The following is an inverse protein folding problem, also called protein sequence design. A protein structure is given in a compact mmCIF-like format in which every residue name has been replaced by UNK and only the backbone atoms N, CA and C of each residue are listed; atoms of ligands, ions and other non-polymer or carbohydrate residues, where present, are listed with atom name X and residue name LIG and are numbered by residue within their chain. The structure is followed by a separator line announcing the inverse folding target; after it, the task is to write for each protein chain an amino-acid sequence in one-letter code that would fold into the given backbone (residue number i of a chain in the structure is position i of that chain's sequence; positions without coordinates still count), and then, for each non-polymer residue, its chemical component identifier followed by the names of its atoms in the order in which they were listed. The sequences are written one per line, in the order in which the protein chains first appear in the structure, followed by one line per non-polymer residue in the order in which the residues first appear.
data_IF_893767776014
#
_entry.id   IF_893767776014
#
_cell.length_a   1.000
_cell.length_b   1.000
_cell.length_c   1.000
_cell.angle_alpha   90.00
_cell.angle_beta   90.00
_cell.angle_gamma   90.00
#
_symmetry.space_group_name_H-M   'P 1'
#
loop_
_entity.id
_entity.type
_entity.pdbx_description
1 polymer ?
#
# COMPACT_ATOMS: atom_id res chain seq x y z
N UNK A 1 22.06 49.17 10.88
CA UNK A 1 20.80 48.98 10.93
C UNK A 1 21.28 46.84 10.31
N UNK A 2 21.87 46.03 10.76
CA UNK A 2 22.32 44.94 10.58
C UNK A 2 20.82 44.30 10.32
N UNK A 3 20.61 43.52 9.07
CA UNK A 3 19.75 42.52 9.17
C UNK A 3 20.05 41.26 9.24
N UNK A 4 20.03 40.46 10.72
CA UNK A 4 20.43 39.18 10.67
C UNK A 4 20.13 38.11 9.71
N UNK A 5 20.24 38.21 8.56
CA UNK A 5 20.20 36.79 7.88
C UNK A 5 19.82 35.43 8.99
N UNK A 6 18.84 35.29 9.07
CA UNK A 6 18.23 33.73 9.51
C UNK A 6 19.08 32.82 8.99
N UNK A 7 20.03 32.42 9.19
CA UNK A 7 20.44 31.27 8.71
C UNK A 7 19.39 29.51 8.37
N UNK A 8 19.08 29.45 7.20
CA UNK A 8 19.08 28.00 6.79
C UNK A 8 19.35 27.11 7.34
N UNK A 9 18.53 26.11 8.24
CA UNK A 9 19.10 25.21 8.94
C UNK A 9 20.41 24.09 7.73
N UNK A 10 21.11 24.09 8.16
CA UNK A 10 22.33 23.50 7.24
C UNK A 10 21.64 21.63 6.75
N UNK A 11 21.46 22.01 5.83
CA UNK A 11 21.69 20.88 5.21
C UNK A 11 21.64 19.02 5.94
N UNK A 12 20.84 18.25 6.39
CA UNK A 12 21.53 17.36 6.86
C UNK A 12 22.29 16.33 5.45
N UNK A 13 23.36 15.78 6.20
CA UNK A 13 24.92 15.00 5.23
C UNK A 13 23.45 13.87 4.23
N UNK A 14 24.04 13.93 2.85
CA UNK A 14 23.00 13.26 2.23
C UNK A 14 23.21 11.59 2.58
N UNK A 15 24.45 11.04 3.53
CA UNK A 15 24.67 9.53 3.77
C UNK A 15 23.17 9.62 4.71
N UNK A 16 23.55 10.29 5.51
CA UNK A 16 22.56 10.24 6.73
C UNK A 16 21.08 10.69 6.38
N UNK A 17 20.64 11.06 5.44
CA UNK A 17 19.13 10.64 5.16
C UNK A 17 18.91 9.55 3.80
N UNK A 18 20.00 9.54 2.99
CA UNK A 18 20.15 7.56 2.84
C UNK A 18 19.97 6.63 4.04
N UNK A 19 20.74 6.60 5.05
CA UNK A 19 20.21 6.18 5.92
C UNK A 19 19.49 5.48 6.41
N UNK A 20 18.87 6.53 6.81
CA UNK A 20 17.17 6.66 7.23
C UNK A 20 16.27 6.26 6.05
N UNK A 21 16.50 6.71 5.30
CA UNK A 21 15.47 6.03 3.76
C UNK A 21 15.35 4.24 3.98
N UNK A 22 17.18 4.00 3.98
CA UNK A 22 16.98 2.97 3.79
C UNK A 22 16.68 1.65 4.81
N UNK A 23 16.85 2.55 5.95
CA UNK A 23 16.22 1.73 7.04
C UNK A 23 14.62 1.52 7.13
N UNK A 24 14.50 2.47 7.02
CA UNK A 24 12.80 2.71 6.52
C UNK A 24 12.11 1.69 5.48
N UNK A 25 12.74 1.96 4.63
CA UNK A 25 12.46 1.49 3.42
C UNK A 25 12.38 -0.30 3.66
N UNK A 26 13.99 -0.63 4.13
CA UNK A 26 14.03 -2.23 4.68
C UNK A 26 12.77 -2.84 5.53
N UNK A 27 12.36 -1.94 6.63
CA UNK A 27 11.30 -2.03 7.47
C UNK A 27 10.17 -2.26 6.59
N UNK A 28 9.96 -1.18 6.14
CA UNK A 28 8.71 -0.92 5.27
C UNK A 28 8.25 -2.52 4.36
N UNK A 29 9.56 -2.95 3.61
CA UNK A 29 9.40 -4.21 2.69
C UNK A 29 8.92 -4.99 3.70
N UNK A 30 9.37 -5.41 4.87
CA UNK A 30 9.08 -6.82 5.62
C UNK A 30 7.47 -6.19 5.92
N UNK A 31 6.99 -5.65 6.21
CA UNK A 31 5.35 -5.21 6.38
C UNK A 31 4.78 -5.66 4.89
N UNK A 32 4.84 -4.99 3.68
CA UNK A 32 4.38 -5.50 2.75
C UNK A 32 4.69 -6.88 2.01
N UNK A 33 6.11 -7.63 2.69
CA UNK A 33 6.09 -9.05 2.79
C UNK A 33 5.51 -9.72 3.50
N UNK A 34 4.99 -9.58 4.59
CA UNK A 34 3.95 -9.94 5.71
C UNK A 34 2.52 -10.00 5.18
N UNK A 35 1.90 -9.40 4.44
CA UNK A 35 0.87 -9.13 3.59
C UNK A 35 0.51 -9.85 2.93
N UNK A 36 1.51 -10.68 2.08
CA UNK A 36 1.52 -11.97 1.07
C UNK A 36 2.04 -13.53 1.59
N UNK A 37 1.98 -13.38 3.17
CA UNK A 37 2.49 -14.86 3.51
C UNK A 37 1.46 -15.71 3.15
N UNK A 38 0.25 -15.57 3.18
CA UNK A 38 -0.51 -16.53 2.99
C UNK A 38 -0.84 -16.53 1.62
N UNK A 39 -1.35 -15.96 0.86
CA UNK A 39 -1.95 -16.18 -0.55
C UNK A 39 -0.83 -16.54 -1.24
N UNK A 40 0.45 -16.89 -1.47
CA UNK A 40 0.88 -17.99 -2.11
C UNK A 40 1.15 -19.51 -1.40
N UNK A 41 0.78 -19.41 -0.48
CA UNK A 41 1.00 -20.88 0.29
C UNK A 41 -0.98 -21.69 0.20
N UNK A 42 -1.73 -20.62 -0.21
CA UNK A 42 -2.90 -21.24 0.02
C UNK A 42 -3.55 -22.66 -0.83
N UNK A 43 -2.13 -23.13 -1.80
CA UNK A 43 -2.61 -24.71 -2.41
C UNK A 43 -2.46 -25.55 -0.74
N UNK A 44 -1.41 -25.12 -0.49
CA UNK A 44 -1.03 -26.34 1.10
C UNK A 44 -1.85 -25.95 2.37
N UNK A 45 -2.20 -24.90 2.46
CA UNK A 45 -3.03 -24.11 3.54
C UNK A 45 -4.36 -25.36 2.98
N UNK A 46 -5.31 -24.65 2.38
CA UNK A 46 -5.93 -25.64 2.33
C UNK A 46 -6.10 -27.10 2.03
N UNK A 47 -5.18 -28.01 1.81
CA UNK A 47 -5.41 -28.78 1.44
C UNK A 47 -4.98 -29.45 3.49
N UNK A 48 -4.20 -28.92 4.00
CA UNK A 48 -4.01 -29.22 5.54
C UNK A 48 -4.99 -29.09 6.38
N UNK A 49 -5.39 -27.67 6.11
CA UNK A 49 -6.38 -27.53 7.04
C UNK A 49 -8.47 -27.85 6.54
N UNK A 50 -7.97 -28.49 5.60
CA UNK A 50 -9.25 -28.53 4.72
C UNK A 50 -10.20 -27.44 4.81
N UNK A 51 -9.72 -26.50 4.38
CA UNK A 51 -10.80 -25.08 3.93
C UNK A 51 -10.86 -25.11 2.82
N UNK A 52 -12.28 -24.10 2.88
CA UNK A 52 -12.34 -23.06 0.84
C UNK A 52 -11.42 -22.06 0.81
N UNK A 53 -11.55 -21.78 0.07
CA UNK A 53 -10.41 -20.07 -0.66
C UNK A 53 -11.43 -19.42 -0.31
N UNK A 54 -12.53 -19.15 -0.22
CA UNK A 54 -13.63 -18.14 1.25
C UNK A 54 -12.78 -18.24 2.65
N UNK A 55 -12.39 -19.65 2.92
CA UNK A 55 -12.11 -19.16 4.37
C UNK A 55 -10.80 -18.60 4.07
N UNK A 56 -10.04 -18.99 3.60
CA UNK A 56 -8.30 -18.19 3.44
C UNK A 56 -8.29 -16.94 2.99
N UNK A 57 -9.41 -16.61 2.34
CA UNK A 57 -9.77 -15.34 1.95
C UNK A 57 -10.15 -14.56 2.98
N UNK A 58 -11.03 -15.00 3.96
CA UNK A 58 -11.02 -14.41 5.64
C UNK A 58 -10.23 -14.40 6.51
N UNK A 59 -9.15 -15.30 6.46
CA UNK A 59 -7.52 -14.84 7.25
C UNK A 59 -7.34 -13.63 6.95
N UNK A 60 -7.09 -13.26 4.96
CA UNK A 60 -6.30 -12.03 4.87
C UNK A 60 -7.62 -10.40 4.98
N UNK A 61 -9.10 -10.52 5.41
CA UNK A 61 -9.60 -9.92 5.51
C UNK A 61 -9.36 -9.54 6.99
N UNK A 62 -9.55 -10.55 7.66
CA UNK A 62 -8.78 -10.55 9.31
C UNK A 62 -7.67 -9.72 9.47
N UNK A 63 -6.42 -9.72 8.82
CA UNK A 63 -5.58 -8.98 8.72
C UNK A 63 -6.05 -8.25 8.51
N UNK A 64 -6.18 -7.48 7.09
CA UNK A 64 -6.65 -6.04 7.02
C UNK A 64 -7.19 -4.88 7.23
N UNK A 65 -8.92 -5.75 8.17
CA UNK A 65 -9.54 -5.28 9.01
C UNK A 65 -8.86 -4.49 10.20
N UNK A 66 -8.27 -5.52 10.91
CA UNK A 66 -6.95 -5.41 12.10
C UNK A 66 -6.17 -4.18 11.86
N UNK A 67 -4.83 -4.40 10.94
CA UNK A 67 -4.41 -3.61 10.31
C UNK A 67 -4.70 -1.73 10.51
N UNK A 68 -5.78 -2.08 9.53
CA UNK A 68 -6.68 -0.66 9.68
C UNK A 68 -7.22 0.32 10.74
N UNK A 69 -7.94 -0.98 11.87
CA UNK A 69 -8.37 -0.47 12.89
C UNK A 69 -7.07 0.47 13.55
N UNK A 70 -5.99 -0.50 13.79
CA UNK A 70 -4.45 -0.29 14.45
C UNK A 70 -3.85 0.84 13.73
N UNK A 71 -3.97 1.15 12.66
CA UNK A 71 -3.27 2.14 11.64
C UNK A 71 -4.09 3.67 11.84
N UNK A 72 -5.28 3.80 12.33
CA UNK A 72 -6.47 4.85 12.66
C UNK A 72 -5.83 5.21 14.08
N UNK A 73 -5.32 4.35 14.84
CA UNK A 73 -5.04 4.90 16.13
C UNK A 73 -3.40 4.82 16.31
N UNK A 74 -2.86 4.13 15.56
CA UNK A 74 -1.37 4.57 15.99
C UNK A 74 -0.46 6.01 15.47
N UNK A 75 -0.98 7.06 14.93
CA UNK A 75 -0.64 7.82 14.99
C UNK A 75 -0.40 8.47 16.66
N UNK A 76 -1.58 8.17 17.06
CA UNK A 76 -1.91 8.72 18.75
C UNK A 76 -0.67 7.82 19.76
N UNK A 77 -0.44 6.77 19.30
CA UNK A 77 0.72 5.59 19.81
C UNK A 77 2.12 6.42 19.79
N UNK A 78 2.23 6.53 18.23
CA UNK A 78 3.74 7.71 17.72
C UNK A 78 3.98 8.70 18.70
N UNK A 79 2.97 9.35 18.58
CA UNK A 79 2.61 10.75 18.97
C UNK A 79 3.41 10.74 20.83
N UNK A 80 2.68 9.95 21.39
CA UNK A 80 2.73 9.45 22.91
C UNK A 80 4.54 8.64 22.75
N UNK A 81 4.82 7.88 22.21
CA UNK A 81 6.00 6.97 22.56
C UNK A 81 7.13 7.09 21.45
N UNK A 82 6.86 8.17 20.55
CA UNK A 82 7.84 7.93 19.26
C UNK A 82 7.49 7.14 18.54
N UNK A 83 7.94 7.24 17.12
CA UNK A 83 7.95 6.36 15.77
C UNK A 83 8.64 5.25 16.15
N UNK A 84 10.39 5.28 17.05
CA UNK A 84 11.14 4.28 16.77
C UNK A 84 10.69 2.95 17.65
N UNK A 85 10.66 3.26 19.00
CA UNK A 85 9.71 2.17 19.99
C UNK A 85 8.75 1.23 19.00
N UNK A 86 7.71 1.67 18.47
CA UNK A 86 6.50 1.59 17.18
C UNK A 86 6.87 0.90 16.37
N UNK A 87 7.49 1.35 15.49
CA UNK A 87 8.31 0.34 14.56
C UNK A 87 9.19 -0.87 14.79
N UNK A 88 9.87 -1.18 16.18
CA UNK A 88 9.77 -1.87 16.61
C UNK A 88 8.95 -3.25 17.18
N UNK A 89 8.06 -2.65 17.34
CA UNK A 89 7.47 -3.17 18.03
C UNK A 89 6.26 -3.93 16.80
N UNK A 90 6.03 -3.16 15.74
CA UNK A 90 5.47 -3.64 14.75
C UNK A 90 6.37 -4.50 14.01
N UNK A 91 7.73 -4.84 13.62
CA UNK A 91 8.42 -6.10 13.52
C UNK A 91 8.45 -6.66 14.04
N UNK A 92 8.82 -6.76 15.42
CA UNK A 92 8.66 -7.95 16.65
C UNK A 92 7.12 -8.81 16.44
N UNK A 93 5.96 -7.91 16.33
CA UNK A 93 4.41 -9.02 15.99
C UNK A 93 4.89 -9.41 14.70
N UNK A 94 5.23 -8.72 13.29
CA UNK A 94 5.33 -9.81 12.30
C UNK A 94 6.11 -10.72 12.20
N UNK A 95 7.02 -10.84 13.03
CA UNK A 95 7.75 -11.81 13.39
C UNK A 95 7.07 -12.95 14.01
N UNK A 96 6.77 -12.76 15.48
CA UNK A 96 5.81 -13.39 15.98
C UNK A 96 4.69 -14.01 15.19
N UNK A 97 3.73 -13.44 14.69
CA UNK A 97 2.85 -13.93 13.95
C UNK A 97 3.52 -14.80 12.89
N UNK A 98 4.47 -14.87 12.06
CA UNK A 98 5.16 -15.37 11.72
C UNK A 98 5.45 -16.88 11.51
N UNK A 99 5.85 -16.90 13.31
CA UNK A 99 6.13 -17.75 13.96
C UNK A 99 4.76 -18.80 14.63
N UNK A 100 3.71 -17.49 14.85
CA UNK A 100 2.24 -18.05 15.31
C UNK A 100 2.18 -19.31 13.72
N UNK A 101 1.70 -18.54 12.60
CA UNK A 101 1.10 -19.60 11.54
C UNK A 101 2.48 -20.43 10.95
N UNK A 102 3.62 -20.58 11.52
CA UNK A 102 4.35 -22.18 11.33
C UNK A 102 3.58 -23.01 12.35
N UNK A 103 3.49 -22.32 13.71
CA UNK A 103 2.99 -23.49 14.72
C UNK A 103 1.23 -23.68 14.72
N UNK A 104 0.81 -23.41 13.72
CA UNK A 104 -0.74 -23.59 13.43
C UNK A 104 -0.90 -25.25 13.64
N UNK A 105 -2.28 -25.66 13.95
CA UNK A 105 -2.41 -26.76 13.90
C UNK A 105 -3.91 -26.89 13.57
N UNK A 106 -4.37 -26.00 13.68
CA UNK A 106 -6.15 -25.47 13.10
C UNK A 106 -6.84 -23.50 12.96
N UNK A 107 -7.34 -23.85 12.15
CA UNK A 107 -7.80 -22.38 11.11
C UNK A 107 -7.88 -21.24 12.37
N UNK A 108 -8.24 -21.40 13.51
CA UNK A 108 -8.60 -20.67 14.92
C UNK A 108 -7.04 -20.15 14.96
N UNK A 109 -6.38 -20.86 15.27
CA UNK A 109 -4.82 -20.11 15.19
C UNK A 109 -3.85 -19.82 14.22
N UNK A 110 -4.44 -20.03 12.99
CA UNK A 110 -3.97 -19.10 11.71
C UNK A 110 -4.64 -17.63 11.76
N UNK A 111 -6.29 -17.92 12.14
CA UNK A 111 -7.04 -16.96 12.20
C UNK A 111 -6.58 -15.44 13.55
N UNK A 112 -6.11 -15.96 14.58
CA UNK A 112 -5.13 -15.82 15.69
C UNK A 112 -3.76 -14.78 15.23
N UNK A 113 -3.30 -15.78 14.62
CA UNK A 113 -1.54 -14.98 13.77
C UNK A 113 -2.24 -13.99 12.94
N UNK A 114 -3.27 -14.18 11.81
CA UNK A 114 -3.60 -12.94 11.07
C UNK A 114 -3.80 -11.36 11.94
N UNK A 115 -4.57 -11.70 13.20
CA UNK A 115 -4.97 -10.58 14.04
C UNK A 115 -3.23 -10.09 14.49
N UNK A 116 -2.53 -10.86 15.47
CA UNK A 116 -1.42 -9.76 15.28
C UNK A 116 -0.60 -9.98 14.21
N UNK A 117 -0.60 -10.11 12.97
CA UNK A 117 0.46 -9.93 12.58
C UNK A 117 -0.74 -8.06 11.90
N UNK A 118 -1.95 -8.54 11.47
CA UNK A 118 -2.32 -6.95 11.16
C UNK A 118 -1.91 -5.98 12.36
N UNK A 119 -2.33 -6.40 13.36
CA UNK A 119 -1.62 -5.11 14.74
C UNK A 119 -0.05 -4.84 14.25
N UNK A 120 0.71 -5.73 14.03
CA UNK A 120 1.84 -5.45 13.55
C UNK A 120 2.30 -4.48 12.14
N UNK A 121 1.82 -4.95 11.20
CA UNK A 121 1.35 -3.85 9.96
C UNK A 121 0.81 -2.93 10.10
N UNK A 122 -0.06 -2.41 10.86
CA UNK A 122 -0.85 -1.44 11.02
C UNK A 122 -0.32 -0.07 11.63
N UNK A 123 1.07 -0.58 12.24
CA UNK A 123 1.94 0.74 12.46
C UNK A 123 2.60 1.53 11.77
N UNK A 124 3.31 0.52 10.27
CA UNK A 124 4.18 1.01 9.48
C UNK A 124 3.99 2.39 9.14
N UNK A 125 2.57 2.67 8.13
CA UNK A 125 2.75 3.86 8.12
C UNK A 125 2.66 5.18 8.92
N UNK A 126 2.16 5.96 9.15
CA UNK A 126 2.22 6.49 10.28
C UNK A 126 3.66 6.85 10.88
N UNK A 127 4.49 5.67 11.44
CA UNK A 127 6.00 5.64 11.65
C UNK A 127 6.67 5.91 10.43
N UNK A 128 6.61 5.57 9.68
CA UNK A 128 7.27 5.52 8.54
C UNK A 128 7.33 7.03 7.89
N UNK A 129 5.82 7.63 7.64
CA UNK A 129 5.97 9.06 7.18
C UNK A 129 6.60 9.72 8.29
N UNK A 130 6.33 9.61 9.47
CA UNK A 130 7.08 10.35 10.78
C UNK A 130 8.25 10.59 10.63
N UNK A 131 9.03 9.28 10.46
CA UNK A 131 10.50 9.41 10.52
C UNK A 131 10.91 10.03 9.03
N UNK A 132 10.51 9.56 7.89
CA UNK A 132 11.00 10.28 6.67
C UNK A 132 10.38 11.80 6.90
N UNK A 133 9.19 12.65 7.42
CA UNK A 133 9.20 13.61 7.31
C UNK A 133 9.84 14.37 8.16
N UNK A 134 10.28 13.97 9.75
CA UNK A 134 11.23 14.34 10.80
C UNK A 134 12.81 14.64 10.56
N UNK A 135 13.49 13.30 10.06
CA UNK A 135 14.56 13.09 9.66
C UNK A 135 15.01 13.74 8.47
N UNK A 136 14.90 13.22 6.92
CA UNK A 136 14.92 13.95 5.70
C UNK A 136 15.22 14.90 5.74
N UNK A 137 16.07 15.52 4.99
CA UNK A 137 16.03 17.39 4.47
C UNK A 137 14.70 17.12 3.20
N UNK A 138 13.88 18.61 3.33
CA UNK A 138 12.98 18.62 2.55
C UNK A 138 13.26 18.53 1.26
N UNK A 139 14.39 18.95 0.93
CA UNK A 139 14.86 18.98 -0.83
C UNK A 139 14.44 17.49 -1.15
N UNK A 140 14.72 16.28 -0.62
CA UNK A 140 14.60 14.95 -1.00
C UNK A 140 13.39 13.93 -0.51
N UNK A 141 12.69 14.75 0.26
CA UNK A 141 11.78 14.11 0.83
C UNK A 141 10.80 13.43 -0.38
N UNK A 142 10.61 14.10 -1.83
CA UNK A 142 10.12 13.33 -3.05
C UNK A 142 10.89 11.74 -3.19
N UNK A 143 11.95 11.68 -3.14
CA UNK A 143 13.07 10.67 -3.03
C UNK A 143 12.73 9.31 -2.34
N UNK A 144 12.71 9.94 -1.04
CA UNK A 144 12.15 9.31 0.11
C UNK A 144 10.91 8.14 0.09
N UNK A 145 10.09 9.09 -0.17
CA UNK A 145 8.64 8.48 -0.74
C UNK A 145 8.92 7.91 -2.29
N UNK A 146 9.29 7.92 -2.95
CA UNK A 146 9.29 7.12 -3.88
C UNK A 146 10.06 5.47 -3.82
N UNK A 147 11.50 6.01 -2.89
CA UNK A 147 12.00 4.69 -2.02
C UNK A 147 11.13 4.03 -1.49
N UNK A 148 10.22 4.25 -0.90
CA UNK A 148 9.83 3.79 0.21
C UNK A 148 8.39 2.94 -0.86
N UNK A 149 7.84 4.03 -1.71
CA UNK A 149 6.71 3.28 -2.25
C UNK A 149 7.39 1.74 -3.29
N UNK A 150 8.80 2.03 -4.04
CA UNK A 150 9.56 1.20 -4.55
C UNK A 150 9.56 -0.03 -3.20
N UNK A 151 10.40 0.36 -2.38
CA UNK A 151 10.73 -0.90 -1.18
C UNK A 151 9.42 -2.20 -0.79
N UNK A 152 8.25 -1.25 -0.67
CA UNK A 152 7.21 -1.70 -0.66
C UNK A 152 6.56 -2.78 -1.68
N UNK A 153 6.70 -2.20 -2.76
CA UNK A 153 6.42 -2.90 -3.98
C UNK A 153 7.17 -4.82 -3.86
N UNK A 154 8.56 -4.11 -4.26
CA UNK A 154 9.46 -5.44 -3.54
C UNK A 154 9.32 -6.25 -2.54
N UNK A 155 9.12 -5.66 -1.53
CA UNK A 155 8.57 -6.42 -0.32
C UNK A 155 7.06 -7.57 -0.79
N UNK A 156 6.36 -7.01 -1.83
CA UNK A 156 5.34 -8.18 -2.03
C UNK A 156 5.60 -8.96 -3.10
N UNK A 157 6.80 -8.93 -4.07
CA UNK A 157 7.46 -9.41 -5.01
C UNK A 157 8.12 -10.49 -3.96
N UNK A 158 9.13 -10.09 -2.98
CA UNK A 158 9.66 -11.14 -2.25
C UNK A 158 9.10 -12.77 -1.71
N UNK A 159 7.71 -12.60 -1.37
CA UNK A 159 7.11 -12.87 -0.69
C UNK A 159 6.34 -14.62 -1.39
N UNK A 160 5.98 -13.96 -2.31
CA UNK A 160 5.97 -15.27 -3.33
C UNK A 160 7.15 -16.26 -3.81
N UNK A 161 8.35 -15.28 -4.06
CA UNK A 161 9.74 -15.71 -4.43
C UNK A 161 10.51 -16.60 -3.76
N UNK A 162 10.07 -15.85 -2.23
CA UNK A 162 11.00 -16.93 -0.99
C UNK A 162 10.03 -18.27 -0.51
N UNK A 163 8.24 -17.36 -0.93
CA UNK A 163 7.45 -18.70 0.26
C UNK A 163 7.40 -19.90 -0.74
N UNK A 164 7.59 -19.61 -1.62
CA UNK A 164 6.57 -20.67 -2.55
C UNK A 164 8.35 -21.87 -2.77
N UNK A 165 9.44 -21.41 -3.74
CA UNK A 165 10.69 -22.80 -3.78
C UNK A 165 10.79 -23.26 -1.99
N UNK A 166 10.62 -22.47 -0.77
CA UNK A 166 10.91 -23.15 0.59
C UNK A 166 9.80 -24.25 0.27
N UNK A 167 8.58 -23.67 0.37
CA UNK A 167 7.80 -24.79 0.70
C UNK A 167 7.20 -25.92 0.02
N UNK A 168 7.83 -26.00 -1.15
CA UNK A 168 7.78 -26.86 -2.47
C UNK A 168 8.77 -27.81 -1.95
N UNK A 169 10.02 -27.29 -1.05
CA UNK A 169 11.83 -28.01 -0.64
C UNK A 169 11.30 -28.89 1.03
N UNK A 170 10.93 -27.95 1.37
CA UNK A 170 10.65 -27.87 2.93
C UNK A 170 9.20 -27.85 3.70
N UNK A 171 8.68 -27.53 2.78
CA UNK A 171 7.00 -27.66 3.46
C UNK A 171 6.55 -25.98 3.70
N UNK A 172 5.36 -25.55 4.05
CA UNK A 172 5.10 -24.31 3.96
C UNK A 172 5.11 -23.86 5.12
N UNK A 173 5.29 -24.89 6.35
CA UNK A 173 5.83 -24.58 7.62
C UNK A 173 7.21 -23.71 8.07
N UNK A 174 8.10 -24.42 7.28
CA UNK A 174 10.05 -24.04 7.22
C UNK A 174 9.56 -22.75 6.66
N UNK A 175 8.54 -22.59 5.34
CA UNK A 175 8.83 -20.73 4.52
C UNK A 175 8.28 -19.77 5.70
N UNK A 176 7.20 -20.15 6.67
CA UNK A 176 7.07 -19.34 7.54
C UNK A 176 7.76 -19.15 8.64
N UNK A 177 8.86 -20.08 8.86
CA UNK A 177 9.66 -19.99 10.39
C UNK A 177 11.00 -19.10 9.20
N UNK A 178 11.36 -19.09 7.98
CA UNK A 178 11.99 -18.19 7.05
C UNK A 178 11.61 -16.74 7.32
N UNK A 179 10.23 -16.49 7.07
CA UNK A 179 9.53 -15.54 6.99
C UNK A 179 9.92 -14.75 8.55
N UNK A 180 9.89 -15.55 9.19
CA UNK A 180 9.84 -15.19 10.91
C UNK A 180 11.94 -14.60 10.99
N UNK A 181 12.24 -15.24 10.07
CA UNK A 181 13.99 -15.01 10.35
C UNK A 181 14.15 -14.00 9.87
N UNK A 182 13.43 -13.66 8.40
CA UNK A 182 13.62 -12.01 7.97
C UNK A 182 12.78 -11.11 8.93
N UNK A 183 12.15 -11.04 9.29
CA UNK A 183 11.47 -10.16 10.41
C UNK A 183 12.47 -9.72 11.03
N UNK A 184 13.14 -10.66 11.99
CA UNK A 184 13.50 -10.64 13.33
C UNK A 184 15.09 -10.24 13.03
N UNK A 185 15.38 -10.78 11.66
CA UNK A 185 16.81 -9.94 11.35
C UNK A 185 16.75 -8.53 10.84
N UNK A 186 15.79 -8.58 10.33
CA UNK A 186 15.12 -6.48 9.86
C UNK A 186 15.54 -5.86 11.14
N UNK A 187 14.29 -6.65 12.43
CA UNK A 187 14.29 -6.23 13.32
C UNK A 187 16.02 -6.03 14.40
N UNK A 188 16.08 -6.98 13.87
CA UNK A 188 17.82 -6.79 14.84
C UNK A 188 18.59 -6.04 14.31
N UNK A 189 19.17 -5.51 12.95
CA UNK A 189 19.58 -4.53 12.13
C UNK A 189 18.84 -3.11 12.70
N UNK A 190 17.75 -3.19 12.61
CA UNK A 190 16.76 -1.46 13.07
C UNK A 190 17.57 -1.45 14.47
N UNK A 191 17.38 -2.28 15.59
CA UNK A 191 17.93 -1.98 16.97
C UNK A 191 19.44 -1.94 17.02
N UNK A 192 20.25 -2.51 16.05
CA UNK A 192 21.48 -2.31 16.07
C UNK A 192 21.90 -0.83 15.80
N UNK A 193 21.00 -0.34 14.57
CA UNK A 193 21.25 1.26 13.73
C UNK A 193 20.33 2.34 14.78
N UNK A 194 19.47 1.95 15.82
CA UNK A 194 18.07 2.49 16.52
C UNK A 194 18.60 4.22 16.65
N UNK A 195 19.79 4.12 16.82
CA UNK A 195 20.12 5.82 17.27
C UNK A 195 19.81 6.55 15.96
N UNK A 196 20.20 6.05 14.89
CA UNK A 196 20.00 7.29 13.17
C UNK A 196 18.26 6.96 13.22
N UNK A 197 17.17 6.04 13.85
CA UNK A 197 15.98 6.50 13.89
C UNK A 197 15.48 7.16 15.23
N UNK A 198 16.20 7.81 16.43
CA UNK A 198 15.83 8.07 17.72
C UNK A 198 15.37 9.96 16.73
N UNK A 199 14.15 10.40 17.48
CA UNK A 199 14.16 11.56 17.48
C UNK A 199 14.66 12.47 18.60
N UNK A 200 15.00 13.55 18.25
CA UNK A 200 15.56 14.71 19.17
C UNK A 200 14.61 14.59 20.13
N UNK A 201 14.74 14.42 21.58
CA UNK A 201 13.19 14.81 22.32
C UNK A 201 12.51 16.17 22.40
N UNK A 202 11.36 16.36 23.12
CA UNK A 202 10.98 17.21 22.25
C UNK A 202 11.92 18.92 23.75
N UNK A 203 12.63 18.20 24.33
CA UNK A 203 12.68 18.97 25.58
C UNK A 203 13.93 19.86 24.87
N UNK A 204 14.49 19.58 23.35
CA UNK A 204 15.96 20.02 22.76
C UNK A 204 15.33 20.71 21.79
N UNK A 205 14.00 21.39 21.79
CA UNK A 205 13.83 22.59 20.69
C UNK A 205 13.28 23.56 21.63
N UNK A 206 14.30 24.84 21.12
CA UNK A 206 14.05 26.06 21.72
C UNK A 206 12.43 26.14 21.67
N UNK A 207 11.99 26.69 22.74
CA UNK A 207 10.06 26.44 23.01
C UNK A 207 10.07 28.07 21.46
N UNK A 208 9.19 27.80 21.14
CA UNK A 208 8.30 28.24 20.23
C UNK A 208 8.30 29.82 21.02
N UNK A 209 8.76 30.69 20.70
CA UNK A 209 8.06 32.02 21.39
C UNK A 209 7.17 32.27 21.41
N UNK A 210 6.34 32.53 21.79
CA UNK A 210 5.03 32.85 21.60
C UNK A 210 4.84 34.49 21.44
N UNK A 211 4.38 34.52 20.49
CA UNK A 211 4.50 35.51 19.59
C UNK A 211 3.70 36.42 20.19
N UNK A 212 4.20 37.24 20.70
CA UNK A 212 3.86 38.78 21.96
C UNK A 212 2.28 39.33 21.12
N UNK A 213 1.50 39.71 21.60
CA UNK A 213 0.25 40.71 21.01
C UNK A 213 0.72 41.99 20.65
N UNK A 214 1.12 42.01 19.35
CA UNK A 214 1.15 43.59 18.81
C UNK A 214 1.32 43.58 17.34
N UNK A 215 0.33 44.44 16.68
CA UNK A 215 0.30 44.51 14.91
C UNK A 215 -0.79 44.94 14.38
N UNK A 216 -1.35 46.43 14.61
CA UNK A 216 -2.52 46.19 13.87
C UNK A 216 -2.77 46.05 12.46
N UNK A 217 -4.26 45.52 12.19
CA UNK A 217 -5.04 45.98 10.74
C UNK A 217 -4.38 45.61 9.53
N UNK A 218 -4.62 44.14 9.14
CA UNK A 218 -5.42 43.75 7.96
C UNK A 218 -6.20 42.87 8.17
N UNK A 219 -7.46 43.15 8.00
CA UNK A 219 -8.58 42.49 7.52
C UNK A 219 -8.98 41.91 6.52
N UNK A 220 -8.42 40.71 6.64
CA UNK A 220 -8.51 39.44 5.52
C UNK A 220 -9.58 38.72 6.18
N UNK A 221 -10.45 39.15 5.65
CA UNK A 221 -11.98 38.31 5.89
C UNK A 221 -11.05 36.96 6.08
N UNK A 222 -11.01 36.23 7.10
CA UNK A 222 -11.09 34.31 7.57
C UNK A 222 -11.97 33.79 6.86
N UNK A 223 -11.89 33.15 5.60
CA UNK A 223 -13.10 31.61 5.17
C UNK A 223 -13.17 31.26 6.41
N UNK A 224 -14.74 31.56 6.56
CA UNK A 224 -15.42 30.95 7.88
C UNK A 224 -15.04 29.45 8.09
N UNK A 225 -14.96 29.93 9.81
CA UNK A 225 -13.91 28.17 9.99
C UNK A 225 -14.56 26.87 9.37
N UNK A 226 -14.72 26.15 8.30
CA UNK A 226 -14.58 25.06 8.07
C UNK A 226 -14.86 23.80 8.97
N UNK A 227 -16.17 23.29 9.24
CA UNK A 227 -15.95 22.26 10.44
C UNK A 227 -14.91 20.89 10.16
N UNK A 228 -14.64 20.27 10.87
CA UNK A 228 -13.48 19.48 11.05
C UNK A 228 -14.39 18.19 9.53
N UNK A 229 -15.23 18.62 9.86
CA UNK A 229 -15.65 16.72 8.53
C UNK A 229 -16.07 17.58 7.58
N UNK A 230 -16.17 19.26 6.98
CA UNK A 230 -16.77 19.63 5.76
C UNK A 230 -16.34 18.91 4.65
N UNK A 231 -15.03 18.56 4.64
CA UNK A 231 -14.30 17.99 3.60
C UNK A 231 -14.90 16.72 2.97
N UNK A 232 -16.11 15.79 3.88
CA UNK A 232 -16.75 14.73 3.40
C UNK A 232 -17.91 15.18 2.54
N UNK A 233 -18.26 16.37 2.53
CA UNK A 233 -18.92 17.27 1.65
C UNK A 233 -18.56 17.24 0.32
N UNK A 234 -17.20 17.09 -0.48
CA UNK A 234 -16.62 17.10 -0.93
C UNK A 234 -17.01 15.94 -1.74
N UNK A 235 -17.45 16.08 -2.96
CA UNK A 235 -17.56 14.84 -3.99
C UNK A 235 -16.53 14.00 -4.88
N UNK A 236 -15.42 14.87 -4.84
CA UNK A 236 -14.51 14.06 -5.45
C UNK A 236 -13.22 13.56 -4.38
N UNK A 237 -13.70 13.76 -3.12
CA UNK A 237 -13.03 12.90 -1.82
C UNK A 237 -13.86 11.35 -1.76
N UNK A 238 -14.98 11.04 -1.90
CA UNK A 238 -15.57 9.95 -2.52
C UNK A 238 -15.25 9.40 -3.61
N UNK A 239 -15.21 10.11 -4.56
CA UNK A 239 -14.82 9.43 -6.13
C UNK A 239 -13.15 8.97 -5.75
N UNK A 240 -12.11 10.01 -5.38
CA UNK A 240 -11.20 9.25 -5.20
C UNK A 240 -11.29 8.09 -4.20
N UNK A 241 -11.88 7.60 -2.94
CA UNK A 241 -12.06 6.70 -2.34
C UNK A 241 -12.43 5.88 -2.73
N UNK A 242 -13.48 5.47 -4.02
CA UNK A 242 -13.82 4.43 -5.03
C UNK A 242 -13.12 4.04 -5.53
N UNK A 243 -11.88 5.19 -6.07
CA UNK A 243 -10.99 4.72 -7.28
C UNK A 243 -9.87 4.09 -6.36
N UNK A 244 -9.18 4.26 -5.42
CA UNK A 244 -8.42 3.55 -4.46
C UNK A 244 -9.09 2.31 -3.73
N UNK A 245 -10.43 2.11 -3.36
CA UNK A 245 -11.14 1.18 -3.28
C UNK A 245 -11.28 0.25 -4.22
N UNK A 246 -11.17 0.10 -5.42
CA UNK A 246 -11.66 -0.37 -6.69
C UNK A 246 -9.91 -0.85 -7.55
N UNK A 247 -9.10 -0.24 -7.12
CA UNK A 247 -7.57 -0.02 -7.49
C UNK A 247 -6.98 -1.56 -6.47
N UNK A 248 -7.67 -1.65 -5.02
CA UNK A 248 -7.15 -2.25 -4.26
C UNK A 248 -7.95 -3.87 -4.23
N UNK A 249 -9.27 -3.80 -5.11
CA UNK A 249 -9.66 -5.09 -4.96
C UNK A 249 -9.08 -5.59 -6.23
N UNK A 250 -8.28 -4.96 -7.35
CA UNK A 250 -7.61 -5.32 -8.48
C UNK A 250 -6.36 -5.83 -7.84
N UNK A 251 -5.95 -5.36 -7.11
CA UNK A 251 -4.33 -5.93 -6.64
C UNK A 251 -4.65 -6.81 -5.57
N UNK A 252 -5.85 -7.10 -4.43
CA UNK A 252 -5.81 -8.07 -3.59
C UNK A 252 -6.34 -9.00 -4.34
N UNK A 253 -7.12 -9.42 -5.43
CA UNK A 253 -7.34 -10.83 -6.30
C UNK A 253 -6.35 -10.93 -7.06
N UNK A 254 -5.52 -10.11 -7.59
CA UNK A 254 -4.50 -10.27 -8.31
C UNK A 254 -3.35 -11.28 -7.56
N UNK A 255 -2.86 -10.32 -6.56
CA UNK A 255 -1.95 -10.85 -5.48
C UNK A 255 -2.62 -12.52 -4.73
N UNK A 256 -3.88 -12.47 -4.51
CA UNK A 256 -4.45 -13.53 -3.59
C UNK A 256 -4.73 -14.84 -4.48
N UNK A 257 -5.59 -14.69 -5.92
CA UNK A 257 -6.58 -15.70 -6.20
C UNK A 257 -6.21 -15.89 -7.97
N UNK A 258 -5.07 -14.67 -8.53
CA UNK A 258 -5.21 -14.44 -10.33
C UNK A 258 -4.24 -15.78 -10.63
N UNK A 259 -2.83 -15.92 -9.98
CA UNK A 259 -2.11 -17.15 -10.29
C UNK A 259 -2.76 -18.57 -9.78
N UNK A 260 -3.11 -18.63 -8.99
CA UNK A 260 -4.19 -20.46 -8.92
C UNK A 260 -5.15 -20.14 -9.78
N UNK A 261 -6.51 -19.37 -9.76
CA UNK A 261 -7.02 -19.20 -11.02
C UNK A 261 -6.12 -19.22 -12.14
N UNK A 262 -5.32 -18.93 -12.88
CA UNK A 262 -4.28 -18.66 -14.05
C UNK A 262 -4.01 -20.74 -14.10
N UNK A 263 -3.50 -20.88 -13.18
CA UNK A 263 -3.34 -22.83 -12.65
C UNK A 263 -4.40 -23.31 -13.37
N UNK A 264 -5.03 -23.54 -12.73
CA UNK A 264 -6.75 -24.31 -12.81
C UNK A 264 -7.12 -24.49 -14.26
N UNK A 265 -6.75 -23.15 -14.87
CA UNK A 265 -7.61 -22.52 -16.24
C UNK A 265 -6.55 -22.86 -17.60
N UNK A 266 -5.20 -22.67 -16.79
CA UNK A 266 -4.11 -22.94 -18.41
C UNK A 266 -3.62 -24.15 -17.86
N UNK A 267 -3.45 -24.69 -16.90
CA UNK A 267 -2.69 -25.98 -16.60
C UNK A 267 -1.12 -25.73 -16.41
N UNK A 268 -1.30 -24.39 -15.86
CA UNK A 268 0.46 -23.75 -15.29
C UNK A 268 1.12 -24.71 -14.32
N UNK A 269 2.39 -25.30 -14.60
CA UNK A 269 2.50 -25.99 -13.46
C UNK A 269 3.20 -24.61 -12.15
N UNK A 270 3.20 -25.17 -10.85
CA UNK A 270 3.17 -24.94 -9.88
C UNK A 270 4.53 -23.97 -9.66
N UNK A 271 5.44 -24.19 -9.75
CA UNK A 271 6.04 -23.52 -9.67
C UNK A 271 6.46 -21.98 -10.88
N UNK A 272 5.82 -22.31 -11.69
CA UNK A 272 5.81 -20.49 -12.74
C UNK A 272 4.53 -20.08 -12.02
N UNK A 273 3.57 -20.70 -11.25
CA UNK A 273 2.32 -19.82 -10.67
C UNK A 273 3.14 -19.40 -9.92
N UNK A 274 4.17 -19.40 -8.64
CA UNK A 274 4.66 -18.25 -8.12
C UNK A 274 5.40 -17.25 -8.50
N UNK A 275 6.25 -17.94 -10.24
CA UNK A 275 6.78 -16.82 -10.62
C UNK A 275 6.19 -15.70 -11.14
N UNK A 276 4.79 -16.36 -11.18
CA UNK A 276 3.91 -14.79 -12.19
C UNK A 276 3.65 -14.12 -10.88
N UNK A 277 3.22 -13.61 -9.47
CA UNK A 277 2.90 -12.98 -9.16
C UNK A 277 4.12 -11.89 -8.83
N UNK A 278 5.51 -12.83 -8.44
CA UNK A 278 6.96 -11.69 -8.36
C UNK A 278 7.33 -11.19 -9.60
N UNK A 279 7.02 -11.89 -10.88
CA UNK A 279 7.27 -10.97 -12.17
C UNK A 279 6.35 -9.69 -12.27
N UNK A 280 4.72 -9.56 -11.66
CA UNK A 280 3.69 -8.91 -11.81
C UNK A 280 4.05 -7.88 -10.93
N UNK A 281 4.65 -8.35 -9.71
CA UNK A 281 4.95 -6.58 -8.90
C UNK A 281 6.49 -6.49 -9.06
N UNK A 282 7.49 -6.74 -9.47
CA UNK A 282 8.78 -6.31 -10.08
C UNK A 282 8.43 -5.84 -11.96
N UNK A 283 7.50 -5.97 -12.19
CA UNK A 283 7.26 -5.49 -13.86
C UNK A 283 6.46 -4.33 -13.34
N UNK A 284 5.28 -4.13 -12.12
CA UNK A 284 4.65 -2.95 -11.64
C UNK A 284 5.92 -2.08 -11.51
N UNK A 285 6.55 -2.26 -9.99
CA UNK A 285 7.57 -1.35 -9.80
C UNK A 285 8.39 -0.31 -11.04
N UNK A 286 9.19 -1.36 -12.14
CA UNK A 286 9.61 -0.46 -13.27
C UNK A 286 8.94 0.02 -13.72
N UNK A 287 7.37 -0.37 -14.04
CA UNK A 287 5.98 0.22 -14.33
C UNK A 287 5.72 1.59 -13.83
N UNK A 288 6.30 1.94 -12.62
CA UNK A 288 6.02 2.51 -11.50
C UNK A 288 7.60 3.99 -11.86
N UNK A 289 8.06 3.24 -11.87
CA UNK A 289 9.71 4.09 -12.53
C UNK A 289 9.10 5.35 -13.89
N UNK A 290 8.51 4.19 -14.91
CA UNK A 290 8.66 4.70 -16.12
C UNK A 290 7.35 5.82 -16.53
N UNK A 291 6.18 5.86 -15.15
CA UNK A 291 5.03 5.82 -15.02
C UNK A 291 5.29 7.43 -13.95
N UNK A 292 6.09 7.53 -13.32
CA UNK A 292 6.66 9.07 -12.66
C UNK A 292 7.07 9.90 -13.89
N UNK A 293 7.14 9.16 -15.51
CA UNK A 293 7.70 10.29 -16.29
C UNK A 293 6.58 10.90 -16.99
N UNK A 294 5.46 10.06 -17.37
CA UNK A 294 4.49 10.00 -17.75
C UNK A 294 3.72 11.35 -16.99
N UNK A 295 3.68 11.00 -15.84
CA UNK A 295 2.87 11.84 -14.70
C UNK A 295 3.25 13.31 -14.56
N UNK A 296 4.49 13.67 -15.29
CA UNK A 296 5.02 15.22 -14.98
C UNK A 296 4.19 16.10 -15.60
N UNK A 297 3.23 15.68 -17.04
CA UNK A 297 2.36 15.96 -17.32
C UNK A 297 0.99 16.07 -17.01
N UNK A 298 0.30 16.84 -16.01
CA UNK A 298 -0.74 16.32 -15.25
C UNK A 298 -1.72 16.93 -16.25
N UNK A 299 -1.77 17.02 -17.42
CA UNK A 299 -3.10 17.06 -18.16
C UNK A 299 -3.35 15.82 -19.29
N UNK A 300 -2.21 14.84 -18.96
CA UNK A 300 -2.47 13.35 -19.34
C UNK A 300 -2.81 12.29 -18.32
N UNK A 301 -2.77 12.10 -16.79
CA UNK A 301 -2.92 11.73 -16.10
C UNK A 301 -4.02 10.14 -16.21
N UNK A 302 -5.07 11.24 -16.66
CA UNK A 302 -6.50 10.17 -16.75
C UNK A 302 -5.99 9.96 -17.82
N UNK A 303 -5.59 9.72 -19.16
CA UNK A 303 -5.49 8.72 -19.96
C UNK A 303 -4.30 7.89 -20.09
N UNK A 304 -3.52 8.08 -19.04
CA UNK A 304 -2.38 7.32 -18.84
C UNK A 304 -3.12 6.36 -17.67
N UNK A 305 -3.77 6.84 -16.69
CA UNK A 305 -4.55 5.41 -16.19
C UNK A 305 -5.68 4.94 -16.80
N UNK A 306 -6.26 5.44 -17.64
CA UNK A 306 -7.51 5.04 -18.73
C UNK A 306 -6.50 3.61 -19.97
N UNK A 307 -4.92 4.22 -20.32
CA UNK A 307 -4.72 3.78 -21.30
C UNK A 307 -3.96 2.07 -20.21
N UNK A 308 -3.23 2.17 -19.06
CA UNK A 308 -2.76 1.10 -18.33
C UNK A 308 -3.64 0.29 -18.09
N UNK A 309 -5.05 0.38 -17.12
CA UNK A 309 -5.76 -0.05 -16.96
C UNK A 309 -6.77 -0.65 -17.25
N UNK A 310 -6.77 0.22 -19.30
CA UNK A 310 -7.36 -0.54 -20.30
C UNK A 310 -6.74 -1.51 -20.82
N UNK A 311 -5.75 -1.50 -20.59
CA UNK A 311 -4.36 -2.81 -21.56
C UNK A 311 -4.37 -3.36 -20.25
N UNK A 312 -4.58 -3.31 -19.30
CA UNK A 312 -4.58 -4.38 -17.93
C UNK A 312 -5.65 -5.24 -18.11
N UNK A 313 -6.65 -4.95 -18.11
CA UNK A 313 -8.33 -5.32 -18.56
C UNK A 313 -8.32 -6.79 -19.60
N UNK A 314 -7.54 -5.98 -20.70
CA UNK A 314 -7.59 -6.58 -22.05
C UNK A 314 -6.78 -7.86 -22.03
N UNK A 315 -5.74 -7.56 -21.15
CA UNK A 315 -4.41 -8.75 -20.79
C UNK A 315 -5.62 -9.82 -19.67
N UNK A 316 -6.16 -9.07 -18.89
CA UNK A 316 -7.01 -9.61 -17.82
C UNK A 316 -8.54 -10.87 -18.76
N UNK A 317 -8.86 -9.89 -20.04
CA UNK A 317 -9.94 -11.14 -20.80
C UNK A 317 -9.04 -11.94 -21.80
N UNK A 318 -8.20 -11.87 -22.59
CA UNK A 318 -7.41 -12.58 -22.38
C UNK A 318 -7.21 -14.02 -21.68
N UNK A 319 -6.44 -13.67 -20.86
CA UNK A 319 -6.45 -14.87 -19.99
C UNK A 319 -7.91 -15.43 -19.69
N UNK A 320 -8.86 -15.05 -19.80
CA UNK A 320 -10.56 -15.35 -19.66
C UNK A 320 -10.83 -16.28 -20.57
N UNK A 321 -10.44 -15.80 -22.32
CA UNK A 321 -11.39 -16.49 -22.91
C UNK A 321 -10.26 -17.10 -24.15
N UNK A 322 -9.28 -16.95 -24.14
CA UNK A 322 -7.88 -17.34 -25.06
C UNK A 322 -6.93 -18.45 -24.87
N UNK A 323 -6.91 -19.78 -25.50
CA UNK A 323 -6.26 -20.34 -25.08
C UNK A 323 -4.44 -20.07 -24.88
N UNK A 324 -4.18 -19.98 -23.60
CA UNK A 324 -2.87 -19.27 -23.66
C UNK A 324 -2.34 -20.30 -23.23
N UNK A 325 -1.05 -20.64 -23.73
CA UNK A 325 0.52 -21.75 -23.76
C UNK A 325 0.68 -21.24 -21.93
N UNK A 326 0.75 -22.09 -20.86
CA UNK A 326 1.35 -22.52 -19.60
C UNK A 326 2.76 -21.43 -19.59
N UNK A 327 3.39 -21.76 -20.42
CA UNK A 327 4.97 -20.58 -20.74
C UNK A 327 4.86 -19.02 -20.13
N UNK A 328 3.42 -18.48 -21.67
CA UNK A 328 3.21 -17.57 -21.90
C UNK A 328 2.55 -16.82 -20.79
N UNK A 329 2.01 -17.40 -19.34
CA UNK A 329 1.31 -16.83 -18.43
C UNK A 329 2.20 -15.77 -17.93
N UNK A 330 3.16 -16.37 -17.33
CA UNK A 330 4.51 -15.37 -16.64
C UNK A 330 4.66 -14.13 -17.27
N UNK A 331 4.35 -14.10 -18.70
CA UNK A 331 4.79 -12.48 -19.34
C UNK A 331 3.29 -11.75 -19.87
N UNK A 332 2.30 -12.48 -19.65
CA UNK A 332 1.00 -11.73 -19.54
C UNK A 332 0.80 -11.46 -17.97
N UNK A 333 0.97 -11.92 -16.55
CA UNK A 333 1.43 -11.45 -15.38
C UNK A 333 2.38 -9.82 -15.58
N UNK A 334 3.50 -10.34 -16.11
CA UNK A 334 4.21 -8.79 -16.14
C UNK A 334 4.24 -8.07 -17.12
N UNK A 335 3.48 -8.21 -18.50
CA UNK A 335 2.79 -7.55 -19.04
C UNK A 335 1.61 -6.24 -18.51
N UNK A 336 0.70 -7.26 -17.80
CA UNK A 336 0.34 -6.63 -17.09
C UNK A 336 0.21 -5.50 -15.71
N UNK A 337 1.67 -6.47 -15.22
CA UNK A 337 2.32 -5.43 -13.82
C UNK A 337 2.49 -3.99 -14.28
N UNK A 338 3.21 -4.11 -15.68
CA UNK A 338 4.11 -2.75 -15.78
C UNK A 338 2.94 -1.98 -16.46
N UNK A 339 2.46 -2.18 -17.07
CA UNK A 339 0.90 -1.33 -17.63
C UNK A 339 0.07 -0.46 -16.23
N UNK A 340 0.45 -1.67 -15.10
CA UNK A 340 -0.98 -1.14 -13.66
C UNK A 340 0.15 -0.02 -13.44
N UNK A 341 1.64 -0.45 -13.45
CA UNK A 341 2.01 0.22 -12.45
C UNK A 341 2.65 1.48 -12.97
N UNK A 342 2.71 1.71 -13.87
CA UNK A 342 2.80 2.84 -14.97
C UNK A 342 1.70 3.77 -15.16
N UNK A 343 0.92 3.50 -14.55
CA UNK A 343 -0.19 4.28 -13.91
C UNK A 343 -0.46 5.23 -12.58
N UNK A 344 0.28 4.50 -11.86
CA UNK A 344 0.56 4.36 -10.47
C UNK A 344 0.83 6.08 -10.13
N UNK A 345 2.05 6.84 -10.40
CA UNK A 345 2.15 7.96 -10.14
C UNK A 345 0.84 9.11 -11.11
N UNK A 346 0.57 8.48 -12.02
CA UNK A 346 -0.97 9.59 -12.54
C UNK A 346 -1.93 9.27 -11.97
N UNK A 347 -2.06 8.14 -11.17
CA UNK A 347 -3.36 7.72 -9.96
C UNK A 347 -2.80 9.14 -9.15
N UNK A 348 -1.80 8.64 -8.47
CA UNK A 348 -1.64 9.72 -7.12
C UNK A 348 -1.50 11.18 -7.13
N UNK A 349 -1.53 11.39 -8.24
CA UNK A 349 -1.36 13.16 -8.82
C UNK A 349 -3.04 13.86 -8.56
N UNK A 350 -3.86 12.96 -9.47
CA UNK A 350 -5.03 12.51 -9.32
C UNK A 350 -6.08 13.00 -8.15
N UNK A 351 -5.63 12.35 -6.74
CA UNK A 351 -5.87 12.38 -5.67
C UNK A 351 -5.18 13.43 -5.55
N UNK A 352 -3.92 14.18 -5.44
CA UNK A 352 -3.40 15.48 -4.93
C UNK A 352 -4.37 16.60 -5.82
N UNK A 353 -4.32 16.51 -7.04
CA UNK A 353 -5.24 17.88 -7.28
C UNK A 353 -5.96 18.16 -6.96
N UNK A 354 -6.80 16.67 -6.45
CA UNK A 354 -8.57 16.95 -5.89
C UNK A 354 -8.81 17.03 -4.77
N UNK A 355 -7.96 17.54 -3.49
CA UNK A 355 -7.70 17.08 -2.40
C UNK A 355 -7.05 18.98 -2.05
N UNK A 356 -8.11 19.28 -1.50
CA UNK A 356 -7.96 20.75 -0.68
C UNK A 356 -6.55 21.24 -0.37
N UNK A 357 -5.95 22.46 -0.51
CA UNK A 357 -4.49 22.74 0.11
C UNK A 357 -5.06 22.86 2.27
N UNK A 358 -5.72 23.18 2.57
CA UNK A 358 -6.34 23.36 3.75
C UNK A 358 -6.68 22.07 4.74
N UNK A 359 -7.13 20.85 3.71
CA UNK A 359 -7.64 20.13 4.34
C UNK A 359 -6.98 18.32 3.86
N UNK A 360 -5.58 18.63 3.31
CA UNK A 360 -4.95 17.26 2.63
C UNK A 360 -4.39 16.39 3.85
N UNK A 361 -3.97 16.22 4.94
CA UNK A 361 -4.40 14.91 5.58
C UNK A 361 -4.96 14.45 5.94
N UNK A 362 -6.41 15.21 6.66
CA UNK A 362 -7.95 14.03 6.06
C UNK A 362 -8.55 13.92 5.21
N UNK A 363 -7.93 14.47 4.28
CA UNK A 363 -8.50 13.74 2.49
C UNK A 363 -7.57 12.60 2.71
N UNK A 364 -6.83 12.81 2.51
CA UNK A 364 -5.49 11.69 2.21
C UNK A 364 -5.84 10.61 3.40
N UNK A 365 -6.60 10.62 4.79
CA UNK A 365 -6.62 9.56 5.31
C UNK A 365 -7.80 8.70 5.18
N UNK A 366 -8.98 9.50 4.33
CA UNK A 366 -10.01 9.00 4.37
C UNK A 366 -9.81 8.23 2.50
N UNK A 367 -9.23 8.85 1.72
CA UNK A 367 -8.96 8.53 0.43
C UNK A 367 -8.72 7.18 0.41
N UNK A 368 -7.34 6.98 1.29
CA UNK A 368 -6.42 5.61 1.18
C UNK A 368 -7.34 4.93 2.47
N UNK A 369 -8.02 5.12 3.05
CA UNK A 369 -9.00 3.74 3.23
C UNK A 369 -9.64 3.57 2.72
N UNK A 370 -9.90 3.33 1.28
CA UNK A 370 -10.16 3.04 0.06
C UNK A 370 -9.37 1.66 -0.03
N UNK A 371 -8.19 1.79 0.37
CA UNK A 371 -7.39 0.63 -0.32
C UNK A 371 -7.31 -0.50 0.99
N UNK A 372 -7.60 -0.35 2.23
CA UNK A 372 -7.87 -0.99 3.09
C UNK A 372 -8.86 -1.76 2.62
N UNK A 373 -10.13 -1.67 2.65
CA UNK A 373 -11.60 -1.76 2.49
C UNK A 373 -11.61 -2.61 1.28
N UNK A 374 -10.85 -2.13 -0.03
CA UNK A 374 -10.76 -2.81 -1.06
C UNK A 374 -9.75 -4.36 -0.46
N UNK A 375 -8.96 -4.11 -0.12
CA UNK A 375 -8.11 -5.49 0.47
C UNK A 375 -9.11 -6.27 1.48
N UNK A 376 -9.38 -6.17 2.28
CA UNK A 376 -10.20 -6.63 3.10
C UNK A 376 -11.18 -7.46 2.29
N UNK A 377 -11.99 -6.74 1.60
CA UNK A 377 -13.35 -7.27 0.86
C UNK A 377 -12.74 -8.09 -0.15
N UNK A 378 -12.50 -7.94 -1.34
CA UNK A 378 -11.67 -8.67 -2.37
C UNK A 378 -11.81 -10.09 -1.81
N UNK A 379 -10.80 -10.56 -1.24
CA UNK A 379 -10.74 -12.33 -0.83
C UNK A 379 -11.82 -12.83 -0.80
N UNK A 380 -13.17 -12.06 -0.20
CA UNK A 380 -14.06 -13.10 0.20
C UNK A 380 -14.62 -13.14 -1.08
N UNK A 381 -15.11 -11.79 -1.85
CA UNK A 381 -15.78 -12.35 -3.06
C UNK A 381 -14.64 -13.51 -4.47
N UNK A 382 -13.44 -12.65 -4.25
CA UNK A 382 -12.87 -14.00 -5.10
C UNK A 382 -12.98 -15.44 -4.49
N UNK A 383 -12.42 -15.17 -3.26
CA UNK A 383 -12.82 -16.41 -2.99
C UNK A 383 -13.79 -17.59 -3.20
N UNK A 384 -14.63 -16.53 -2.83
CA UNK A 384 -16.14 -17.80 -3.63
C UNK A 384 -16.30 -18.11 -5.16
N UNK A 385 -15.48 -17.42 -5.81
CA UNK A 385 -15.33 -17.47 -6.89
C UNK A 385 -14.71 -18.62 -6.91
N UNK A 386 -13.40 -19.19 -6.74
CA UNK A 386 -12.32 -19.94 -6.81
C UNK A 386 -13.48 -21.34 -5.95
N UNK A 387 -14.31 -21.08 -5.09
CA UNK A 387 -14.48 -22.33 -4.25
C UNK A 387 -16.11 -22.98 -4.95
N UNK A 388 -16.25 -21.86 -5.73
CA UNK A 388 -17.54 -22.45 -7.18
C UNK A 388 -16.32 -22.98 -8.19
N UNK A 389 -15.31 -22.67 -8.44
CA UNK A 389 -14.56 -23.43 -9.88
C UNK A 389 -14.85 -22.63 -10.55
N UNK A 390 -15.00 -20.86 -10.65
CA UNK A 390 -15.12 -20.28 -11.76
C UNK A 390 -14.06 -19.65 -12.18
N UNK A 391 -12.95 -20.31 -12.40
CA UNK A 391 -11.57 -19.58 -12.63
C UNK A 391 -11.74 -18.29 -13.63
N UNK A 392 -12.97 -19.03 -14.73
CA UNK A 392 -12.69 -17.14 -15.66
C UNK A 392 -13.31 -16.49 -15.32
N UNK A 393 -14.60 -16.54 -14.36
CA UNK A 393 -15.20 -15.35 -13.54
C UNK A 393 -13.87 -14.63 -12.89
N UNK A 394 -13.09 -14.89 -12.26
CA UNK A 394 -12.19 -14.09 -11.44
C UNK A 394 -11.34 -13.64 -12.84
N UNK A 395 -11.06 -13.49 -13.78
CA UNK A 395 -9.77 -12.74 -14.83
C UNK A 395 -11.53 -11.70 -15.09
N UNK A 396 -12.42 -12.45 -15.39
CA UNK A 396 -13.63 -11.47 -16.38
C UNK A 396 -14.10 -10.11 -15.13
N UNK A 397 -14.03 -10.62 -13.78
CA UNK A 397 -14.41 -9.75 -12.84
C UNK A 397 -12.89 -8.69 -12.34
N UNK A 398 -11.93 -9.24 -12.61
CA UNK A 398 -11.07 -8.67 -13.05
C UNK A 398 -10.78 -7.33 -13.51
N UNK A 399 -11.20 -7.92 -14.90
CA UNK A 399 -11.42 -6.65 -15.64
C UNK A 399 -12.64 -5.86 -15.38
N UNK A 400 -13.49 -5.87 -14.98
CA UNK A 400 -14.84 -5.36 -14.74
C UNK A 400 -14.47 -4.36 -13.85
N UNK A 401 -13.78 -4.60 -12.56
CA UNK A 401 -13.15 -3.81 -11.83
C UNK A 401 -12.22 -2.60 -12.52
N UNK A 402 -11.62 -3.44 -13.35
CA UNK A 402 -10.61 -2.26 -13.86
C UNK A 402 -11.46 -0.92 -14.70
N UNK A 403 -12.67 -1.90 -15.64
CA UNK A 403 -13.08 -1.20 -16.11
C UNK A 403 -13.97 0.08 -15.31
N UNK A 404 -14.68 -0.18 -14.18
CA UNK A 404 -15.24 0.67 -13.34
C UNK A 404 -14.26 1.62 -12.79
N UNK A 405 -13.14 1.66 -12.55
CA UNK A 405 -12.16 2.36 -11.73
C UNK A 405 -11.88 3.32 -13.19
N UNK A 406 -11.63 2.67 -14.54
CA UNK A 406 -11.52 4.01 -15.38
C UNK A 406 -12.49 4.25 -15.81
N UNK A 407 -13.80 4.01 -15.26
CA UNK A 407 -14.95 5.19 -15.88
C UNK A 407 -14.84 5.78 -14.07
N UNK A 408 -14.45 5.90 -13.05
CA UNK A 408 -14.21 6.56 -11.87
C UNK A 408 -13.26 7.51 -11.81
N UNK A 409 -11.91 7.20 -12.55
CA UNK A 409 -10.83 8.50 -12.60
C UNK A 409 -10.71 9.26 -14.03
N UNK A 410 -12.66 8.92 -14.92
CA UNK A 410 -12.90 9.93 -15.70
C UNK A 410 -13.56 10.99 -15.18
N UNK A 411 -14.29 10.59 -14.36
CA UNK A 411 -15.21 11.29 -13.35
C UNK A 411 -14.86 11.99 -12.38
N UNK A 412 -13.56 11.85 -11.96
CA UNK A 412 -13.19 12.98 -10.81
C UNK A 412 -12.96 14.24 -11.58
N UNK A 413 -12.58 14.04 -12.91
CA UNK A 413 -12.03 15.26 -13.61
C UNK A 413 -13.90 16.17 -13.86
N UNK A 414 -14.84 15.03 -14.16
CA UNK A 414 -16.01 15.85 -14.34
C UNK A 414 -16.54 16.86 -13.15
N UNK A 415 -16.71 16.28 -12.03
CA UNK A 415 -17.22 17.13 -10.91
C UNK A 415 -16.32 18.24 -10.83
N UNK A 416 -14.99 18.37 -11.03
CA UNK A 416 -13.73 19.43 -10.85
C UNK A 416 -14.17 20.11 -11.83
N UNK A 417 -14.37 20.36 -13.22
CA UNK A 417 -15.00 21.22 -14.05
C UNK A 417 -16.05 22.00 -13.52
N UNK A 418 -17.05 21.26 -12.79
CA UNK A 418 -18.67 22.41 -12.34
C UNK A 418 -17.97 23.67 -11.94
N UNK A 419 -17.85 24.54 -12.21
CA UNK A 419 -17.73 26.08 -11.51
C UNK A 419 -18.67 25.90 -10.65
N UNK A 420 -18.08 26.33 -9.61
CA UNK A 420 -19.11 26.76 -7.89
C UNK A 420 -20.38 28.11 -8.72
N UNK A 421 -21.03 27.74 -8.50
CA UNK A 421 -21.83 29.00 -8.65
C UNK A 421 -21.63 30.33 -7.25
N UNK A 422 -21.39 31.34 -8.27
CA UNK A 422 -20.84 32.71 -7.84
C UNK A 422 -22.06 32.67 -6.58
N UNK A 423 -21.79 32.68 -5.41
CA UNK A 423 -22.97 33.38 -4.49
C UNK A 423 -23.17 34.71 -4.78
N UNK A 424 -24.29 34.80 -5.50
CA UNK A 424 -24.63 36.44 -5.96
C UNK A 424 -24.74 36.93 -4.69
N UNK A 425 -24.17 37.63 -4.26
CA UNK A 425 -24.51 38.95 -3.00
C UNK A 425 -25.43 39.67 -3.55
N UNK A 426 -26.39 39.58 -2.60
CA UNK A 426 -27.96 40.70 -2.63
C UNK A 426 -27.82 41.00 -1.42
#
# INVERSE_FOLDING_TARGET
MSATLLASPAASPLRQDAAVIGLVGVAHSVSHFSQLLLAPLFPWLKAEFNVSYTQLGLLLTVFFVTSTAVQAASGFVVDRFGPRPVLLLGLSLLGLAALGYANSHSYAMLAASAVVAGIGNGVFHPVDYTLLNRKVHKSRLGHAYSAHGITGTLGWALAPALMVPVALASGWRVAMLCAAAVAFAVLALLWWQRERLALETADSLPAKTAAAPGGANAQISAPAAEGPFDFLRIPAVWMCLLFFLLYAVVLSAVQSFAPEAARQLHAVPVQLVAACLSIYMVCSASGMVLGGFLAADAARCERVVGIGMGLAAAIALSMAYLPIAAAMVPVLFGLMGAVSGSAGPSRDMLVKRSTPDNASGRVFGVVYSGLDIGQAIAPLAFGRLMDLHQYRSVWVGLALVQGLLIVSAFNVRRVRRVPRPALMSA
#
